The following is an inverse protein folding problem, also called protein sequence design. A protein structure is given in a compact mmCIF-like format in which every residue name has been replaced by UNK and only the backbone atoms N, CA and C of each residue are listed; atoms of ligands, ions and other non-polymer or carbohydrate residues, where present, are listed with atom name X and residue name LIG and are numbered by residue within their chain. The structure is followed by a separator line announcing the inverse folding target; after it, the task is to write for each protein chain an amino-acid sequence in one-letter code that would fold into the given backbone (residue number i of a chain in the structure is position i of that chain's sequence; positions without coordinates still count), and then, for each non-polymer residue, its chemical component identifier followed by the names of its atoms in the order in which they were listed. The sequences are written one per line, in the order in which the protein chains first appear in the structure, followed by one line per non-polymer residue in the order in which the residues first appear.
data_IF_252883199530
#
_entry.id   IF_252883199530
#
_cell.length_a   1.000
_cell.length_b   1.000
_cell.length_c   1.000
_cell.angle_alpha   90.00
_cell.angle_beta   90.00
_cell.angle_gamma   90.00
#
_symmetry.space_group_name_H-M   'P 1'
#
loop_
_entity.id
_entity.type
_entity.pdbx_description
1 polymer ?
#
# COMPACT_ATOMS: atom_id res chain seq x y z
N UNK A 1 4.47 7.07 8.67
CA UNK A 1 4.16 8.35 9.23
C UNK A 1 3.81 9.42 8.03
N UNK A 2 3.94 10.47 8.57
CA UNK A 2 3.77 11.75 7.74
C UNK A 2 4.99 13.03 8.58
N UNK A 3 5.14 13.52 8.35
CA UNK A 3 6.44 14.64 8.98
C UNK A 3 6.24 15.53 7.72
N UNK A 4 7.04 16.97 8.66
CA UNK A 4 8.09 18.03 7.87
C UNK A 4 9.53 17.98 8.09
N UNK A 5 10.40 17.69 6.80
CA UNK A 5 11.54 18.09 7.08
C UNK A 5 12.21 18.72 7.89
N UNK A 6 12.60 18.67 9.06
CA UNK A 6 13.37 19.86 9.41
C UNK A 6 14.28 20.50 9.82
N UNK A 7 15.46 19.45 9.17
CA UNK A 7 16.83 19.70 8.95
C UNK A 7 17.23 18.33 7.94
N UNK A 8 18.30 18.92 7.50
CA UNK A 8 18.84 18.12 6.11
C UNK A 8 20.46 17.74 6.92
N UNK A 9 20.87 16.35 7.21
CA UNK A 9 22.49 16.62 7.14
C UNK A 9 23.27 16.92 6.06
N UNK A 10 24.18 17.61 6.51
CA UNK A 10 25.48 18.15 5.29
C UNK A 10 25.93 17.77 4.41
N UNK A 11 26.12 15.97 4.21
CA UNK A 11 26.68 15.22 3.40
C UNK A 11 25.37 14.81 2.29
N UNK A 12 24.11 14.90 2.68
CA UNK A 12 22.99 14.51 1.75
C UNK A 12 22.69 16.44 1.35
N UNK A 13 22.82 17.60 1.82
CA UNK A 13 22.43 18.83 0.70
C UNK A 13 23.20 18.82 -0.60
N UNK A 14 24.18 18.25 -0.99
CA UNK A 14 25.25 18.50 -1.73
C UNK A 14 24.97 16.90 -2.66
N UNK A 15 24.28 15.99 -2.08
CA UNK A 15 24.34 14.90 -2.64
C UNK A 15 23.42 15.08 -4.08
N UNK A 16 24.06 14.24 -5.26
CA UNK A 16 23.77 14.39 -6.54
C UNK A 16 22.53 13.06 -6.90
N UNK A 17 20.89 13.96 -7.11
CA UNK A 17 19.79 13.03 -7.14
C UNK A 17 19.06 13.31 -5.53
N UNK A 18 19.46 14.37 -4.58
CA UNK A 18 18.15 14.65 -3.05
C UNK A 18 17.97 15.18 -3.42
N UNK A 19 17.02 15.46 -3.34
CA UNK A 19 15.76 16.34 -3.99
C UNK A 19 14.29 16.86 -2.61
N UNK A 20 14.77 16.31 -1.36
CA UNK A 20 14.37 16.99 -0.32
C UNK A 20 14.79 18.71 0.46
N UNK A 21 13.77 19.43 0.58
CA UNK A 21 14.48 20.76 1.48
C UNK A 21 13.52 20.73 2.72
N UNK A 22 13.92 21.45 3.63
CA UNK A 22 13.51 22.22 4.48
C UNK A 22 12.64 22.51 4.98
N UNK A 23 11.01 21.91 5.23
CA UNK A 23 10.16 22.35 5.37
C UNK A 23 9.11 21.66 4.34
N UNK A 24 9.72 20.60 3.41
CA UNK A 24 9.12 20.17 2.47
C UNK A 24 8.25 18.79 3.52
N UNK A 25 6.98 18.65 3.15
CA UNK A 25 5.91 17.69 3.91
C UNK A 25 6.07 16.14 3.10
N UNK A 26 6.86 15.04 4.03
CA UNK A 26 6.69 13.63 3.47
C UNK A 26 6.23 12.66 4.09
N UNK A 27 6.04 11.55 3.49
CA UNK A 27 5.38 10.68 4.35
C UNK A 27 6.68 9.30 4.12
N UNK A 28 6.72 8.78 5.02
CA UNK A 28 8.23 8.00 5.15
C UNK A 28 6.98 6.57 4.71
N UNK A 29 8.09 5.64 4.27
CA UNK A 29 7.61 4.06 3.44
C UNK A 29 8.52 3.64 4.26
N UNK A 30 8.87 3.61 5.73
CA UNK A 30 10.16 2.93 6.20
C UNK A 30 9.13 2.56 7.82
N UNK A 31 9.15 0.90 8.05
CA UNK A 31 8.99 1.28 9.30
C UNK A 31 9.61 1.80 10.66
N UNK A 32 8.48 2.17 11.79
CA UNK A 32 8.36 2.87 12.54
C UNK A 32 9.62 1.67 13.51
N UNK A 33 9.59 0.62 13.32
CA UNK A 33 10.28 -0.14 14.06
C UNK A 33 12.27 -0.32 13.75
N UNK A 34 11.74 0.75 12.50
CA UNK A 34 13.58 0.89 12.10
C UNK A 34 13.69 2.62 11.73
N UNK A 35 12.83 2.95 12.52
CA UNK A 35 13.20 5.01 12.67
C UNK A 35 12.90 5.02 13.78
N UNK A 36 14.32 5.44 14.03
CA UNK A 36 14.43 6.36 15.31
C UNK A 36 13.78 7.50 15.79
N UNK A 37 12.48 7.60 16.83
CA UNK A 37 11.62 8.06 17.04
C UNK A 37 11.17 8.86 18.43
N UNK A 38 11.59 10.30 18.47
CA UNK A 38 11.40 11.02 19.94
C UNK A 38 10.46 11.16 20.12
N UNK A 39 9.11 11.06 20.79
CA UNK A 39 7.87 11.53 21.33
C UNK A 39 8.11 12.30 22.19
N UNK A 40 7.97 14.01 22.14
CA UNK A 40 7.63 14.96 22.70
C UNK A 40 6.27 15.13 23.39
N UNK A 41 5.26 14.89 22.90
CA UNK A 41 3.80 15.02 23.35
C UNK A 41 2.86 14.18 22.79
N UNK A 42 1.89 13.67 23.13
CA UNK A 42 0.91 13.00 22.65
C UNK A 42 -0.22 14.14 22.43
N UNK A 43 -1.16 14.46 20.67
CA UNK A 43 -2.13 15.13 20.68
C UNK A 43 -2.98 14.87 21.31
N UNK A 44 -2.87 13.90 20.07
CA UNK A 44 -4.35 13.15 19.90
C UNK A 44 -4.47 11.93 19.28
N UNK A 45 -5.58 11.25 19.96
CA UNK A 45 -5.47 9.24 19.48
C UNK A 45 -6.91 9.07 19.09
N UNK A 46 -7.04 8.73 17.44
CA UNK A 46 -8.22 8.51 17.11
C UNK A 46 -7.92 7.03 16.56
N UNK A 47 -8.65 6.05 17.22
CA UNK A 47 -8.82 5.31 17.58
C UNK A 47 -9.87 4.32 16.70
N UNK A 48 -10.43 5.24 15.48
CA UNK A 48 -11.27 4.79 15.12
C UNK A 48 -10.78 4.56 13.17
N UNK A 49 -9.65 5.41 13.43
CA UNK A 49 -8.62 5.19 12.29
C UNK A 49 -7.20 5.21 12.40
N UNK A 50 -6.99 4.70 13.13
CA UNK A 50 -5.64 3.81 14.56
C UNK A 50 -4.74 4.99 13.63
N UNK A 51 -5.06 6.24 14.40
CA UNK A 51 -3.88 7.21 14.12
C UNK A 51 -3.62 7.93 15.37
N UNK A 52 -2.09 8.25 15.66
CA UNK A 52 -2.22 9.13 16.72
C UNK A 52 -1.50 10.57 16.22
N UNK A 53 -1.71 11.40 16.57
CA UNK A 53 -1.07 12.79 16.56
C UNK A 53 -0.15 13.13 17.25
N UNK A 54 0.88 14.00 17.08
CA UNK A 54 2.14 13.60 17.90
C UNK A 54 3.01 15.03 17.81
N UNK A 55 3.67 15.46 18.83
CA UNK A 55 4.81 16.41 18.22
C UNK A 55 6.01 15.83 18.96
N UNK A 56 6.81 15.57 17.43
CA UNK A 56 7.85 14.12 17.84
C UNK A 56 9.14 14.72 16.74
N UNK A 57 9.95 13.84 16.93
CA UNK A 57 11.25 14.20 15.87
C UNK A 57 11.42 12.78 15.38
N UNK A 58 11.60 12.62 14.10
CA UNK A 58 12.46 11.23 13.65
C UNK A 58 12.89 11.35 12.73
N UNK A 59 14.13 10.60 12.89
CA UNK A 59 15.67 10.28 12.14
C UNK A 59 15.22 9.53 11.14
N UNK A 60 15.04 10.03 9.61
CA UNK A 60 15.22 9.43 8.54
C UNK A 60 16.67 9.06 7.72
N UNK A 61 17.24 8.30 7.52
CA UNK A 61 18.55 7.57 7.01
C UNK A 61 18.80 8.16 6.09
N UNK A 62 19.75 7.80 5.22
CA UNK A 62 20.15 8.20 3.60
C UNK A 62 18.92 7.27 2.79
N UNK A 63 19.46 5.80 2.96
CA UNK A 63 18.75 4.62 2.72
C UNK A 63 17.51 4.82 2.92
N UNK A 64 17.00 5.72 3.35
CA UNK A 64 15.27 5.67 4.03
C UNK A 64 14.12 5.76 2.52
N UNK A 65 13.28 5.13 2.30
CA UNK A 65 12.54 5.41 1.24
C UNK A 65 11.47 6.49 1.78
N UNK A 66 10.81 7.36 0.87
CA UNK A 66 10.00 8.16 1.59
C UNK A 66 9.29 8.79 0.29
N UNK A 67 8.22 9.79 0.14
CA UNK A 67 7.87 10.31 -0.92
C UNK A 67 7.35 11.54 -0.38
N UNK A 68 7.09 12.67 -1.06
CA UNK A 68 6.31 13.79 -0.71
C UNK A 68 4.95 13.99 -0.83
N UNK A 69 4.77 14.45 -0.05
CA UNK A 69 3.47 14.84 0.25
C UNK A 69 2.48 15.27 -1.09
N UNK A 70 1.65 14.31 -1.71
CA UNK A 70 0.83 14.94 -2.86
C UNK A 70 -0.36 16.13 -2.44
N UNK A 71 0.13 16.93 -3.43
CA UNK A 71 -0.77 18.40 -3.23
C UNK A 71 -2.22 17.72 -3.81
N UNK A 72 -2.51 16.89 -4.39
CA UNK A 72 -3.53 16.43 -5.36
C UNK A 72 -4.33 15.25 -4.18
N UNK A 73 -4.10 15.03 -3.23
CA UNK A 73 -4.48 14.41 -2.30
C UNK A 73 -4.73 14.22 -0.81
N UNK A 74 -5.70 13.99 -0.29
CA UNK A 74 -5.80 13.95 1.25
C UNK A 74 -4.64 13.57 1.96
N UNK A 75 -4.42 14.12 3.51
CA UNK A 75 -3.19 13.79 4.29
C UNK A 75 -3.89 12.29 4.60
N UNK A 76 -5.01 11.90 4.71
CA UNK A 76 -5.36 10.62 5.52
C UNK A 76 -5.37 9.83 4.13
N UNK A 77 -5.72 10.09 2.77
CA UNK A 77 -5.92 8.76 1.77
C UNK A 77 -4.45 8.79 1.73
N UNK A 78 -3.12 9.63 1.33
CA UNK A 78 -2.31 9.29 1.36
C UNK A 78 -1.37 9.11 1.91
N UNK A 79 -1.44 8.72 3.02
CA UNK A 79 -1.16 7.83 4.42
C UNK A 79 -1.51 6.30 3.93
N UNK A 80 -2.57 6.09 3.76
CA UNK A 80 -3.57 5.13 3.77
C UNK A 80 -2.97 4.22 2.09
N UNK A 81 -2.58 4.89 1.60
CA UNK A 81 -2.02 4.62 -0.12
C UNK A 81 -0.77 4.10 -0.04
N UNK A 82 0.15 5.11 0.35
CA UNK A 82 1.35 5.10 0.45
C UNK A 82 1.98 3.48 1.71
N UNK A 83 1.41 3.93 2.76
CA UNK A 83 1.97 2.95 3.77
C UNK A 83 2.04 1.46 3.35
N UNK A 84 0.77 0.97 2.20
CA UNK A 84 1.25 -0.15 1.87
C UNK A 84 1.84 -0.19 0.10
N UNK A 85 2.05 0.76 -0.43
CA UNK A 85 2.96 0.94 -1.27
C UNK A 85 4.02 -0.42 -2.15
N UNK A 86 4.41 -1.05 -0.81
CA UNK A 86 5.25 -2.10 -1.46
C UNK A 86 4.75 -2.78 -2.72
N UNK A 87 3.88 -3.33 -1.77
CA UNK A 87 3.33 -4.65 -2.30
C UNK A 87 2.54 -4.42 -3.88
N UNK A 88 1.73 -3.39 -4.19
CA UNK A 88 0.94 -2.75 -5.39
C UNK A 88 2.74 -2.84 -6.56
N UNK A 89 3.82 -2.37 -5.80
CA UNK A 89 5.09 -2.26 -6.80
C UNK A 89 5.51 -3.89 -7.19
N UNK A 90 5.00 -4.24 -6.65
CA UNK A 90 5.59 -5.54 -6.64
C UNK A 90 4.52 -6.27 -7.55
N UNK A 91 3.37 -5.96 -7.28
CA UNK A 91 1.99 -6.85 -8.10
C UNK A 91 2.29 -6.26 -9.67
N UNK A 92 2.75 -4.87 -9.95
CA UNK A 92 3.36 -4.33 -10.98
C UNK A 92 4.19 -5.08 -11.77
N UNK A 93 5.47 -5.84 -11.13
CA UNK A 93 6.99 -6.11 -11.53
C UNK A 93 6.82 -7.50 -12.01
N UNK A 94 5.95 -8.26 -10.82
CA UNK A 94 6.06 -9.98 -10.95
C UNK A 94 5.49 -10.54 -12.20
N UNK A 95 3.73 -10.12 -12.65
CA UNK A 95 3.19 -10.98 -13.70
C UNK A 95 3.80 -10.35 -15.34
N UNK A 96 3.59 -10.72 -16.04
CA UNK A 96 3.24 -10.67 -17.09
C UNK A 96 2.00 -10.64 -18.26
N UNK A 97 2.19 -10.38 -19.20
CA UNK A 97 0.52 -9.90 -19.84
C UNK A 97 0.38 -11.67 -20.25
N UNK A 98 -0.99 -11.45 -19.77
CA UNK A 98 -1.77 -12.69 -20.05
C UNK A 98 -1.53 -13.72 -19.26
N UNK A 99 -0.82 -13.29 -17.88
CA UNK A 99 -0.62 -14.19 -16.39
C UNK A 99 -2.29 -13.84 -16.00
N UNK A 100 -2.52 -14.95 -15.38
CA UNK A 100 -3.43 -15.36 -14.13
C UNK A 100 -2.88 -14.82 -12.37
N UNK A 101 -3.52 -13.84 -11.84
CA UNK A 101 -2.83 -13.62 -10.56
C UNK A 101 -4.00 -13.33 -9.43
N UNK A 102 -3.84 -14.28 -8.67
CA UNK A 102 -4.46 -14.47 -7.54
C UNK A 102 -4.25 -13.89 -6.41
N UNK A 103 -5.07 -13.23 -5.63
CA UNK A 103 -5.04 -12.21 -4.39
C UNK A 103 -6.00 -12.43 -3.29
N UNK A 104 -5.46 -12.98 -2.28
CA UNK A 104 -6.09 -13.34 -1.03
C UNK A 104 -6.28 -11.80 -0.37
N UNK A 105 -7.98 -12.27 0.25
CA UNK A 105 -8.14 -11.62 1.11
C UNK A 105 -8.56 -10.13 0.05
N UNK A 106 -8.69 -9.77 -0.90
CA UNK A 106 -9.08 -9.18 -1.99
C UNK A 106 -9.64 -7.88 -1.26
N UNK A 107 -10.46 -8.04 -0.70
CA UNK A 107 -11.11 -6.60 0.53
C UNK A 107 -10.24 -5.27 1.49
N UNK A 108 -9.16 -6.20 1.11
CA UNK A 108 -7.63 -5.12 1.84
C UNK A 108 -7.31 -3.82 1.01
N UNK A 109 -7.12 -2.80 1.71
CA UNK A 109 -6.35 -1.76 1.23
C UNK A 109 -5.17 -1.92 0.33
N UNK A 110 -4.28 -3.01 0.84
CA UNK A 110 -3.43 -3.10 -0.06
C UNK A 110 -3.80 -4.34 -1.34
N UNK A 111 -4.74 -4.91 -0.92
CA UNK A 111 -4.92 -5.70 -2.29
C UNK A 111 -5.65 -5.25 -3.32
N UNK A 112 -6.41 -3.80 -2.58
CA UNK A 112 -7.12 -2.98 -4.23
C UNK A 112 -5.89 -2.72 -4.94
N UNK A 113 -5.10 -1.99 -3.92
CA UNK A 113 -4.16 -1.59 -5.22
C UNK A 113 -3.00 -2.23 -5.78
N UNK A 114 -3.25 -3.88 -4.89
CA UNK A 114 -2.23 -4.73 -5.59
C UNK A 114 -3.48 -5.64 -7.76
N UNK A 115 -4.49 -5.30 -6.95
CA UNK A 115 -5.28 -5.66 -8.39
C UNK A 115 -5.83 -4.57 -9.23
N UNK A 116 -5.17 -3.23 -8.82
CA UNK A 116 -5.10 -2.38 -9.78
C UNK A 116 -4.08 -2.65 -10.81
N UNK A 117 -2.87 -2.52 -9.86
CA UNK A 117 -1.33 -2.76 -10.75
C UNK A 117 -1.29 -3.71 -11.17
N UNK A 118 -1.66 -5.19 -11.18
CA UNK A 118 -1.84 -6.40 -11.71
C UNK A 118 -2.54 -6.00 -13.01
N UNK A 119 -3.95 -5.71 -12.54
CA UNK A 119 -4.73 -5.79 -13.88
C UNK A 119 -4.19 -4.76 -15.04
N UNK A 120 -3.57 -4.03 -14.89
CA UNK A 120 -2.89 -3.12 -15.65
C UNK A 120 -1.49 -3.91 -16.49
N UNK A 121 -0.79 -4.71 -15.72
CA UNK A 121 0.65 -5.62 -16.07
C UNK A 121 -0.01 -6.52 -17.22
N UNK A 122 -1.25 -7.95 -16.34
CA UNK A 122 -1.68 -9.01 -16.95
C UNK A 122 -2.47 -8.14 -18.23
N UNK A 123 -2.94 -7.01 -18.41
CA UNK A 123 -3.69 -6.87 -19.91
C UNK A 123 -5.04 -7.22 -19.93
N UNK A 124 -5.19 -7.40 -21.21
CA UNK A 124 -6.69 -8.05 -21.63
C UNK A 124 -6.85 -9.61 -21.51
N UNK A 125 -5.53 -10.18 -21.81
CA UNK A 125 -5.61 -11.58 -22.09
C UNK A 125 -5.41 -11.92 -20.45
N UNK A 126 -5.00 -11.43 -19.83
CA UNK A 126 -4.89 -11.86 -18.36
C UNK A 126 -6.31 -12.10 -17.14
N UNK A 127 -5.83 -12.54 -16.32
CA UNK A 127 -7.35 -12.40 -15.10
C UNK A 127 -6.34 -12.04 -13.90
N UNK A 128 -6.75 -11.11 -13.23
CA UNK A 128 -6.87 -11.46 -11.74
C UNK A 128 -7.92 -11.09 -10.87
N UNK A 129 -8.05 -12.57 -10.03
CA UNK A 129 -8.93 -13.37 -9.55
C UNK A 129 -8.64 -12.44 -8.02
N UNK A 130 -10.16 -11.82 -6.77
CA UNK A 130 -9.66 -11.68 -5.72
C UNK A 130 -10.56 -12.72 -4.85
N UNK A 131 -9.87 -13.03 -3.80
CA UNK A 131 -10.82 -14.05 -2.76
C UNK A 131 -11.06 -13.06 -1.49
N UNK A 132 -12.44 -13.40 -1.28
CA UNK A 132 -13.09 -12.76 -0.15
C UNK A 132 -13.40 -13.93 0.50
N UNK A 133 -13.70 -13.38 1.74
CA UNK A 133 -14.23 -14.79 2.83
C UNK A 133 -16.09 -14.15 2.86
N UNK A 134 -16.70 -12.67 2.49
CA UNK A 134 -18.22 -12.87 2.81
C UNK A 134 -18.47 -12.44 1.24
N UNK A 135 -19.51 -13.12 0.70
CA UNK A 135 -20.43 -12.45 -0.46
C UNK A 135 -20.74 -11.40 -0.53
N UNK A 136 -21.16 -10.93 0.42
CA UNK A 136 -21.35 -9.46 0.65
C UNK A 136 -20.69 -8.50 0.06
N UNK A 137 -19.24 -8.89 -0.18
CA UNK A 137 -17.88 -7.92 -0.81
C UNK A 137 -17.70 -8.06 -2.45
N UNK A 138 -18.09 -9.21 -2.51
CA UNK A 138 -18.15 -9.58 -3.90
C UNK A 138 -18.83 -8.35 -5.36
N UNK A 139 -19.79 -7.38 -5.12
CA UNK A 139 -20.67 -6.62 -5.80
C UNK A 139 -19.62 -5.45 -5.86
N UNK A 140 -19.32 -4.78 -4.50
CA UNK A 140 -18.53 -3.98 -4.68
C UNK A 140 -16.99 -3.66 -4.97
N UNK A 141 -16.26 -5.27 -4.96
CA UNK A 141 -15.10 -5.30 -5.64
C UNK A 141 -15.37 -5.26 -6.73
N UNK A 142 -16.09 -5.88 -7.25
CA UNK A 142 -16.19 -5.90 -9.07
C UNK A 142 -16.71 -4.65 -9.53
N UNK A 143 -17.59 -3.86 -9.05
CA UNK A 143 -17.83 -2.35 -9.22
C UNK A 143 -16.74 -1.81 -9.37
N UNK A 144 -15.34 -1.79 -8.47
CA UNK A 144 -14.19 -1.27 -8.53
C UNK A 144 -12.72 -1.45 -10.00
N UNK A 145 -13.63 -3.05 -10.43
CA UNK A 145 -12.76 -3.13 -11.80
C UNK A 145 -11.65 -3.26 -11.86
N UNK A 146 -11.08 -3.70 -10.97
CA UNK A 146 -9.74 -4.26 -10.43
C UNK A 146 -9.80 -5.45 -10.32
N UNK A 147 -10.51 -6.24 -10.16
CA UNK A 147 -10.53 -7.81 -10.53
C UNK A 147 -11.52 -7.86 -12.53
N UNK A 148 -11.06 -9.36 -12.57
CA UNK A 148 -11.50 -9.83 -13.88
C UNK A 148 -13.05 -10.83 -12.28
N UNK A 149 -12.69 -11.09 -11.46
CA UNK A 149 -13.36 -12.05 -11.08
C UNK A 149 -13.12 -11.97 -9.84
N UNK A 150 -14.21 -12.20 -8.58
CA UNK A 150 -14.10 -12.36 -7.14
C UNK A 150 -14.81 -13.71 -6.69
N UNK A 151 -13.86 -14.66 -6.01
CA UNK A 151 -14.72 -15.84 -5.46
C UNK A 151 -14.48 -15.54 -3.41
N UNK A 152 -15.54 -16.32 -3.71
CA UNK A 152 -15.85 -16.36 -1.85
C UNK A 152 -15.48 -17.60 -1.46
N UNK A 153 -13.92 -17.67 -0.91
CA UNK A 153 -13.57 -18.64 -0.09
C UNK A 153 -13.04 -18.21 1.30
N UNK A 154 -12.78 -19.23 2.20
CA UNK A 154 -11.69 -19.32 3.42
C UNK A 154 -10.51 -19.93 2.96
N UNK A 155 -9.64 -18.83 2.71
CA UNK A 155 -8.28 -19.38 2.75
C UNK A 155 -7.43 -19.78 3.63
N UNK A 156 -7.94 -19.98 4.82
CA UNK A 156 -7.47 -21.39 5.71
C UNK A 156 -7.82 -22.37 5.36
N UNK A 157 -9.09 -22.95 4.58
CA UNK A 157 -9.22 -24.06 4.20
C UNK A 157 -8.80 -24.66 3.00
N UNK A 158 -7.47 -25.13 2.67
CA UNK A 158 -6.65 -25.40 1.10
C UNK A 158 -7.64 -26.08 0.35
N UNK A 159 -8.53 -27.24 0.50
CA UNK A 159 -9.48 -27.78 -0.21
C UNK A 159 -10.99 -26.78 -1.08
N UNK A 160 -10.67 -25.73 -0.56
CA UNK A 160 -12.02 -25.05 -0.73
C UNK A 160 -11.40 -24.04 -2.03
N UNK A 161 -9.77 -23.98 -2.19
CA UNK A 161 -8.77 -22.93 -2.94
C UNK A 161 -8.90 -24.34 -4.21
N UNK A 162 -8.55 -25.35 -4.13
CA UNK A 162 -8.48 -26.39 -4.93
C UNK A 162 -9.64 -26.85 -5.56
N UNK A 163 -10.93 -26.84 -5.36
CA UNK A 163 -12.14 -26.68 -5.86
C UNK A 163 -12.64 -25.85 -6.47
N UNK A 164 -12.08 -24.79 -6.66
CA UNK A 164 -12.55 -23.71 -7.70
C UNK A 164 -11.73 -23.37 -8.72
N UNK A 165 -10.00 -24.25 -8.85
CA UNK A 165 -9.51 -23.89 -9.69
C UNK A 165 -9.58 -24.95 -10.66
N UNK A 166 -10.36 -26.37 -10.10
CA UNK A 166 -10.92 -27.77 -11.31
C UNK A 166 -12.51 -27.26 -11.65
N UNK A 167 -12.72 -26.04 -11.61
CA UNK A 167 -14.07 -25.75 -12.74
C UNK A 167 -13.66 -24.96 -13.26
N UNK A 168 -12.64 -24.65 -13.86
CA UNK A 168 -11.88 -23.93 -15.50
C UNK A 168 -11.45 -24.91 -16.36
N UNK A 169 -11.64 -26.70 -15.88
CA UNK A 169 -10.93 -27.27 -17.22
C UNK A 169 -12.41 -27.86 -18.21
#
# INVERSE_FOLDING_TARGET
FKGVVAHIGEDLKNKPGFDLKEGDKIVSLVSLSMTPLKIEKILSIHKDIDRVDIVGKAILFESALYCKMPEDMSEPLALAALDVAGAPAQARKLPHEGDSVLILGANGKSAVLCGYEAMKKVGPKGKVVGVVRKASQVADLMELGVYTDVIVADCTKPCLLYTSDAADE
#
